data_IF_594823405494
#
_entry.id   IF_594823405494
#
_cell.length_a   1.000
_cell.length_b   1.000
_cell.length_c   1.000
_cell.angle_alpha   90.00
_cell.angle_beta   90.00
_cell.angle_gamma   90.00
#
_symmetry.space_group_name_H-M   'P 1'
#
loop_
_entity.id
_entity.type
_entity.pdbx_description
1 polymer ?
#
# COMPACT_ATOMS: atom_id res chain seq x y z
N UNK A 1 17.18 -27.42 11.84
CA UNK A 1 16.20 -27.33 13.14
C UNK A 1 15.13 -26.88 13.40
N UNK A 2 14.01 -27.85 14.19
CA UNK A 2 12.48 -27.56 14.24
C UNK A 2 12.94 -26.53 15.32
N UNK A 3 11.93 -25.61 14.90
CA UNK A 3 11.60 -24.69 16.02
C UNK A 3 10.54 -24.77 17.19
N UNK A 4 10.83 -24.34 17.96
CA UNK A 4 10.50 -24.88 19.37
C UNK A 4 9.37 -23.88 19.50
N UNK A 5 8.29 -24.72 19.91
CA UNK A 5 6.92 -23.99 20.26
C UNK A 5 6.11 -24.56 22.10
N UNK A 6 5.16 -23.23 21.97
CA UNK A 6 4.86 -23.74 23.29
C UNK A 6 3.54 -24.69 22.79
N UNK A 7 2.88 -25.25 23.65
CA UNK A 7 1.32 -25.46 23.95
C UNK A 7 1.46 -24.98 25.68
N UNK A 8 0.35 -24.52 26.06
CA UNK A 8 0.16 -23.34 27.15
C UNK A 8 -1.41 -24.29 27.72
N UNK A 9 -1.60 -24.52 28.83
CA UNK A 9 -3.10 -24.54 29.43
C UNK A 9 -2.98 -22.92 30.21
N UNK A 10 -3.69 -22.20 29.58
CA UNK A 10 -4.14 -20.79 30.20
C UNK A 10 -5.48 -21.29 30.95
N UNK A 11 -5.15 -20.17 32.43
CA UNK A 11 -6.45 -20.53 33.05
C UNK A 11 -7.37 -19.10 32.80
N UNK A 12 -8.48 -18.88 33.19
CA UNK A 12 -9.37 -17.68 32.81
C UNK A 12 -10.48 -17.83 33.93
N UNK A 13 -9.77 -17.17 35.65
CA UNK A 13 -10.62 -17.52 37.04
C UNK A 13 -12.14 -16.67 36.52
N UNK A 14 -12.15 -15.88 35.95
CA UNK A 14 -13.67 -14.63 36.07
C UNK A 14 -14.53 -16.05 35.11
N UNK A 15 -13.83 -16.04 34.09
CA UNK A 15 -15.20 -17.46 32.77
C UNK A 15 -14.78 -18.84 33.87
N UNK A 16 -14.29 -19.43 34.79
CA UNK A 16 -14.01 -20.64 35.06
C UNK A 16 -13.56 -21.54 33.63
N UNK A 17 -12.81 -21.30 33.19
CA UNK A 17 -12.40 -21.40 31.97
C UNK A 17 -11.01 -21.57 31.40
N UNK A 18 -10.54 -22.79 30.97
CA UNK A 18 -9.26 -23.44 30.28
C UNK A 18 -9.33 -23.07 29.14
N UNK A 19 -8.21 -22.53 28.76
CA UNK A 19 -7.46 -22.85 27.11
C UNK A 19 -6.27 -23.35 26.79
N UNK A 20 -7.04 -24.52 25.96
CA UNK A 20 -5.42 -25.47 25.15
C UNK A 20 -5.04 -24.52 24.46
N UNK A 21 -3.93 -24.48 23.97
CA UNK A 21 -3.62 -23.92 22.03
C UNK A 21 -2.09 -23.69 22.48
N UNK A 22 -1.37 -23.63 21.17
CA UNK A 22 -0.33 -23.53 21.00
C UNK A 22 0.40 -22.07 20.77
N UNK A 23 1.75 -21.50 20.76
CA UNK A 23 2.26 -20.41 20.25
C UNK A 23 3.63 -20.11 20.28
N UNK A 24 4.26 -19.39 19.21
CA UNK A 24 5.63 -19.28 18.88
C UNK A 24 6.43 -18.32 19.76
N UNK A 25 5.28 -17.87 20.40
CA UNK A 25 5.51 -16.31 21.21
C UNK A 25 3.99 -16.49 22.71
N UNK A 26 4.57 -17.01 23.83
CA UNK A 26 3.10 -17.09 24.56
C UNK A 26 2.58 -16.31 25.18
N UNK A 27 3.33 -14.61 25.30
CA UNK A 27 3.46 -13.69 25.93
C UNK A 27 2.30 -12.76 24.63
N UNK A 28 2.63 -12.67 23.24
CA UNK A 28 2.00 -12.01 22.51
C UNK A 28 0.48 -12.85 22.55
N UNK A 29 0.58 -13.95 22.62
CA UNK A 29 -0.78 -14.90 22.70
C UNK A 29 -1.54 -14.46 23.96
N UNK A 30 -1.31 -14.26 24.95
CA UNK A 30 -1.81 -14.21 25.91
C UNK A 30 -2.35 -12.65 25.96
N UNK A 31 -1.28 -11.55 26.08
CA UNK A 31 -2.04 -10.55 25.42
C UNK A 31 -3.65 -10.36 24.45
N UNK A 32 -3.15 -11.03 23.35
CA UNK A 32 -4.38 -10.75 22.61
C UNK A 32 -5.24 -11.64 23.00
N UNK A 33 -5.04 -12.82 23.94
CA UNK A 33 -6.18 -13.47 24.33
C UNK A 33 -7.42 -12.57 25.83
N UNK A 34 -6.12 -12.02 26.24
CA UNK A 34 -6.75 -11.26 27.51
C UNK A 34 -7.73 -9.92 27.22
N UNK A 35 -7.54 -9.54 25.92
CA UNK A 35 -8.70 -8.74 25.21
C UNK A 35 -10.43 -8.97 25.33
N UNK A 36 -10.29 -10.59 24.97
CA UNK A 36 -11.92 -10.88 25.01
C UNK A 36 -11.95 -12.50 25.84
N UNK A 37 -11.19 -12.79 26.60
CA UNK A 37 -11.20 -13.48 27.57
C UNK A 37 -11.15 -13.48 29.10
N UNK A 38 -10.27 -11.96 29.46
CA UNK A 38 -9.98 -11.06 30.57
C UNK A 38 -9.02 -12.10 30.84
N UNK A 39 -8.79 -11.72 32.11
CA UNK A 39 -7.16 -12.04 33.32
C UNK A 39 -6.84 -13.05 33.04
N UNK A 40 -5.31 -13.48 32.62
CA UNK A 40 -5.27 -14.77 32.84
C UNK A 40 -4.57 -14.92 34.05
N UNK A 41 -4.80 -16.04 34.94
CA UNK A 41 -3.91 -16.54 36.05
C UNK A 41 -3.02 -17.70 35.62
N UNK A 42 -1.40 -16.26 35.76
CA UNK A 42 -0.04 -17.33 35.29
C UNK A 42 0.51 -17.89 36.05
N UNK A 43 -0.25 -18.11 37.75
CA UNK A 43 0.72 -19.16 38.40
C UNK A 43 0.03 -20.38 38.40
N UNK A 44 -1.75 -20.06 37.85
CA UNK A 44 -2.32 -21.60 37.66
C UNK A 44 -2.37 -22.03 36.27
N UNK A 45 -1.80 -21.12 35.79
CA UNK A 45 -1.35 -21.71 33.77
C UNK A 45 -0.63 -22.61 33.95
N UNK A 46 -0.15 -23.27 32.59
CA UNK A 46 0.88 -24.43 32.55
C UNK A 46 1.68 -24.55 31.03
N UNK A 47 2.53 -24.59 30.89
CA UNK A 47 3.26 -24.64 29.10
C UNK A 47 4.02 -26.04 29.60
N UNK A 48 4.40 -26.04 28.06
CA UNK A 48 5.32 -27.13 27.54
C UNK A 48 5.98 -26.44 26.49
N UNK A 49 7.23 -27.34 26.11
CA UNK A 49 8.17 -26.71 25.32
C UNK A 49 8.50 -27.81 24.38
N UNK A 50 8.37 -27.43 23.57
CA UNK A 50 8.16 -29.11 22.10
C UNK A 50 8.66 -28.43 20.68
N UNK A 51 9.19 -28.97 19.98
CA UNK A 51 9.47 -28.95 18.46
C UNK A 51 7.99 -28.53 17.75
N UNK A 52 7.66 -27.65 16.78
CA UNK A 52 7.16 -27.37 16.36
C UNK A 52 6.03 -28.62 15.44
N UNK A 53 6.42 -29.38 15.18
CA UNK A 53 6.35 -31.12 14.46
C UNK A 53 5.23 -31.94 15.60
N UNK A 54 5.72 -31.32 16.75
CA UNK A 54 5.33 -32.13 17.82
C UNK A 54 3.97 -31.38 18.73
N UNK A 55 4.05 -29.89 19.36
CA UNK A 55 3.28 -29.11 19.84
C UNK A 55 2.01 -29.24 19.31
N UNK A 56 1.81 -29.33 17.51
CA UNK A 56 0.53 -29.60 16.99
C UNK A 56 -0.16 -30.59 17.24
N UNK A 57 0.45 -32.43 17.02
CA UNK A 57 0.01 -33.13 17.42
C UNK A 57 -0.69 -33.44 18.90
N UNK A 58 0.42 -32.52 19.76
CA UNK A 58 -0.06 -32.94 21.42
C UNK A 58 -0.94 -31.90 21.49
N UNK A 59 -1.68 -30.49 20.86
CA UNK A 59 -2.60 -30.07 21.26
C UNK A 59 -4.29 -30.65 20.33
N UNK A 60 -4.02 -31.56 19.49
CA UNK A 60 -5.34 -32.17 18.96
C UNK A 60 -4.84 -33.30 19.49
N UNK A 61 -4.54 -33.89 19.90
CA UNK A 61 -4.26 -35.10 20.86
C UNK A 61 -5.25 -34.68 22.11
N UNK A 62 -5.08 -33.82 23.35
CA UNK A 62 -5.54 -33.42 23.98
C UNK A 62 -7.01 -32.30 23.55
N UNK A 63 -7.23 -31.75 22.76
CA UNK A 63 -8.82 -31.07 22.21
C UNK A 63 -9.81 -32.63 22.08
N UNK A 64 -8.92 -33.23 21.27
CA UNK A 64 -10.22 -34.67 21.61
C UNK A 64 -10.21 -35.40 22.23
N UNK A 65 -9.07 -36.18 22.98
CA UNK A 65 -9.55 -36.64 24.60
C UNK A 65 -10.54 -35.66 25.38
N UNK A 66 -10.33 -34.43 25.30
CA UNK A 66 -10.93 -33.52 26.35
C UNK A 66 -12.08 -32.97 25.99
N UNK A 67 -12.74 -33.69 24.78
CA UNK A 67 -14.08 -33.14 24.03
C UNK A 67 -14.97 -32.99 24.54
N UNK A 68 -15.35 -33.63 25.88
CA UNK A 68 -16.36 -33.51 26.68
C UNK A 68 -16.47 -32.25 27.94
N UNK A 69 -15.32 -31.82 27.80
CA UNK A 69 -15.40 -30.84 29.07
C UNK A 69 -15.26 -29.57 27.48
N UNK A 70 -15.53 -29.87 26.64
CA UNK A 70 -15.44 -28.11 25.97
C UNK A 70 -16.48 -27.35 26.12
N UNK A 71 -16.58 -26.31 26.52
CA UNK A 71 -17.25 -25.05 26.73
C UNK A 71 -18.39 -24.60 25.85
N UNK A 72 -19.58 -25.10 25.26
CA UNK A 72 -20.63 -24.41 25.00
C UNK A 72 -20.40 -22.29 24.10
N UNK A 73 -19.40 -22.10 24.54
CA UNK A 73 -19.93 -20.40 24.47
C UNK A 73 -19.38 -20.59 23.20
N UNK A 74 -20.63 -20.06 22.31
CA UNK A 74 -20.59 -19.28 21.16
C UNK A 74 -19.69 -19.10 20.00
N UNK A 75 -19.69 -19.61 19.15
CA UNK A 75 -19.35 -19.85 16.97
C UNK A 75 -18.74 -18.50 17.45
N UNK A 76 -17.18 -18.56 17.75
CA UNK A 76 -16.31 -17.69 17.14
C UNK A 76 -15.00 -18.59 17.05
N UNK A 77 -14.06 -18.18 15.76
CA UNK A 77 -12.66 -18.40 15.98
C UNK A 77 -11.95 -19.22 17.06
N UNK A 78 -11.61 -20.50 17.13
CA UNK A 78 -10.07 -21.24 18.56
C UNK A 78 -11.71 -21.54 19.78
N UNK A 79 -13.39 -21.60 19.22
CA UNK A 79 -14.10 -22.51 20.38
C UNK A 79 -13.65 -23.70 20.61
N UNK A 80 -12.96 -24.38 19.79
CA UNK A 80 -12.53 -25.64 19.95
C UNK A 80 -11.22 -25.69 20.88
N UNK A 81 -10.87 -24.70 21.20
CA UNK A 81 -9.33 -24.39 22.48
C UNK A 81 -10.01 -24.22 23.69
N UNK A 82 -11.74 -24.12 23.80
CA UNK A 82 -11.91 -23.78 25.12
C UNK A 82 -12.76 -24.71 25.61
N UNK A 83 -12.17 -24.72 27.19
CA UNK A 83 -12.14 -26.35 28.09
C UNK A 83 -13.30 -25.43 29.37
N UNK A 84 -14.16 -25.98 30.19
CA UNK A 84 -14.52 -25.99 31.26
C UNK A 84 -13.40 -26.41 31.99
N UNK A 85 -13.10 -25.60 33.68
CA UNK A 85 -11.76 -25.64 34.49
C UNK A 85 -11.70 -27.28 35.21
N UNK A 86 -12.81 -28.02 35.00
CA UNK A 86 -12.20 -29.73 35.53
C UNK A 86 -12.15 -30.19 34.28
N UNK A 87 -11.56 -29.57 33.63
CA UNK A 87 -10.56 -30.43 32.08
C UNK A 87 -9.28 -30.40 32.66
N UNK A 88 -8.69 -29.16 33.65
CA UNK A 88 -7.49 -29.09 34.04
C UNK A 88 -6.34 -30.02 34.12
N UNK A 89 -7.27 -30.94 35.70
CA UNK A 89 -6.80 -32.27 36.33
C UNK A 89 -6.46 -33.35 35.09
N UNK A 90 -7.23 -33.43 34.22
CA UNK A 90 -7.27 -34.69 33.06
C UNK A 90 -6.20 -34.16 31.80
N UNK A 91 -5.94 -32.89 31.48
CA UNK A 91 -4.90 -32.49 30.38
C UNK A 91 -3.67 -32.55 31.29
N UNK A 92 -3.52 -32.27 32.70
CA UNK A 92 -2.27 -32.75 32.84
C UNK A 92 -1.90 -33.73 33.12
N UNK A 93 -2.84 -35.07 33.57
CA UNK A 93 -2.93 -36.44 33.09
C UNK A 93 -2.21 -37.34 31.94
N UNK A 94 -3.09 -36.56 30.97
CA UNK A 94 -2.76 -36.86 29.77
C UNK A 94 -1.52 -36.45 29.48
N UNK A 95 -0.67 -34.81 29.73
CA UNK A 95 0.37 -34.52 29.42
C UNK A 95 1.48 -35.47 29.99
N UNK A 96 1.20 -35.66 31.36
CA UNK A 96 2.52 -36.70 32.15
C UNK A 96 2.40 -38.24 31.33
N UNK A 97 1.27 -38.43 30.94
CA UNK A 97 1.33 -39.77 30.42
C UNK A 97 2.32 -40.23 29.25
N UNK A 98 2.14 -38.74 28.23
CA UNK A 98 3.11 -38.48 27.34
C UNK A 98 4.38 -38.44 27.56
N UNK A 99 4.82 -37.53 28.06
CA UNK A 99 5.92 -37.36 28.74
C UNK A 99 6.89 -38.86 30.00
N UNK A 100 6.20 -39.31 30.64
CA UNK A 100 6.79 -40.71 31.30
C UNK A 100 6.51 -42.23 30.49
N UNK A 101 5.71 -42.19 29.15
CA UNK A 101 6.16 -43.01 28.14
C UNK A 101 7.02 -42.34 26.92
N UNK A 102 7.90 -41.23 27.41
CA UNK A 102 8.87 -40.94 26.02
C UNK A 102 8.64 -40.33 24.81
N UNK A 103 7.23 -40.64 24.73
CA UNK A 103 6.84 -39.90 23.19
C UNK A 103 7.18 -38.71 22.83
N UNK A 104 7.55 -37.75 23.97
CA UNK A 104 7.99 -36.25 23.91
C UNK A 104 8.96 -36.29 24.67
N UNK A 105 10.21 -35.53 24.39
CA UNK A 105 11.68 -35.57 25.34
C UNK A 105 10.97 -33.83 25.73
N UNK A 106 9.99 -33.60 27.09
CA UNK A 106 9.75 -32.07 27.39
C UNK A 106 9.43 -32.07 28.94
N UNK A 107 9.26 -30.97 29.59
CA UNK A 107 9.08 -30.94 31.06
C UNK A 107 7.54 -30.03 30.70
N UNK A 108 6.39 -30.35 31.53
CA UNK A 108 5.22 -29.56 31.99
C UNK A 108 5.94 -28.41 33.08
N UNK A 109 5.42 -27.35 33.04
CA UNK A 109 6.04 -26.19 33.45
C UNK A 109 4.63 -25.73 34.14
N UNK A 110 4.67 -25.57 35.62
CA UNK A 110 3.92 -24.54 36.06
C UNK A 110 4.04 -23.21 36.35
N UNK A 111 3.22 -22.24 35.92
CA UNK A 111 3.32 -21.00 36.20
C UNK A 111 4.08 -20.61 35.03
N UNK A 112 3.49 -19.55 34.54
CA UNK A 112 3.76 -18.64 33.09
C UNK A 112 4.37 -17.87 33.71
N UNK A 113 5.84 -16.87 33.46
CA UNK A 113 6.40 -15.73 34.07
C UNK A 113 5.25 -14.38 33.69
N UNK A 114 5.14 -13.74 34.25
CA UNK A 114 4.62 -12.53 33.89
C UNK A 114 5.27 -11.46 33.20
N UNK A 115 5.10 -11.12 31.96
CA UNK A 115 6.58 -10.23 31.30
C UNK A 115 6.30 -8.96 32.45
N UNK A 116 7.51 -8.54 31.89
CA UNK A 116 7.87 -7.39 32.90
C UNK A 116 6.64 -6.19 32.10
N UNK A 117 6.09 -5.10 32.37
CA UNK A 117 5.66 -4.01 32.16
C UNK A 117 6.37 -3.31 30.96
N UNK A 118 6.11 -3.97 29.57
CA UNK A 118 6.73 -3.10 28.73
C UNK A 118 5.84 -2.38 28.18
N UNK A 119 5.93 -0.61 28.58
CA UNK A 119 4.85 0.37 28.14
C UNK A 119 4.80 -0.14 26.69
N UNK A 120 3.56 -0.47 26.64
CA UNK A 120 2.37 -0.76 24.84
C UNK A 120 3.56 -0.28 23.93
N UNK A 121 4.19 -0.39 22.70
CA UNK A 121 4.31 0.42 21.79
C UNK A 121 3.62 0.60 21.62
N UNK A 122 3.36 2.10 21.67
CA UNK A 122 1.60 2.79 20.89
C UNK A 122 1.53 2.30 20.03
N UNK A 123 0.32 1.82 20.45
CA UNK A 123 -0.57 1.27 19.17
C UNK A 123 -1.21 2.56 18.58
N UNK A 124 -1.12 3.80 19.22
CA UNK A 124 -1.57 5.24 18.81
C UNK A 124 -0.43 5.28 17.65
N UNK A 125 0.61 5.35 18.16
CA UNK A 125 1.62 6.00 17.40
C UNK A 125 1.70 4.96 15.78
N UNK A 126 1.91 3.32 15.85
CA UNK A 126 1.46 2.91 14.40
C UNK A 126 0.12 3.32 13.84
N UNK A 127 -1.02 3.81 14.69
CA UNK A 127 -2.21 3.82 14.07
C UNK A 127 -2.36 5.10 12.90
N UNK A 128 -1.47 5.82 13.71
CA UNK A 128 -1.26 7.70 13.39
C UNK A 128 -0.51 7.55 12.33
N UNK A 129 0.58 6.81 12.24
CA UNK A 129 1.44 6.58 10.97
C UNK A 129 0.38 6.15 9.89
N UNK A 130 -0.05 4.87 9.76
CA UNK A 130 -1.11 4.52 9.16
C UNK A 130 -2.27 5.60 8.59
N UNK A 131 -2.86 5.95 9.67
CA UNK A 131 -3.57 7.34 9.27
C UNK A 131 -3.17 8.22 8.07
N UNK A 132 -1.85 9.07 8.77
CA UNK A 132 -0.96 9.79 7.95
C UNK A 132 -0.72 9.05 6.90
N UNK A 133 -0.24 8.54 6.85
CA UNK A 133 0.02 7.99 5.20
C UNK A 133 -0.92 7.48 4.32
N UNK A 134 -2.09 6.96 4.56
CA UNK A 134 -3.52 7.00 3.90
C UNK A 134 -4.19 8.23 3.64
N UNK A 135 -4.00 9.33 4.53
CA UNK A 135 -4.71 10.93 4.19
C UNK A 135 -3.22 11.47 3.07
N UNK A 136 -2.18 11.07 3.24
CA UNK A 136 -1.41 11.39 2.28
C UNK A 136 -1.51 10.89 0.21
N UNK A 137 -1.91 9.32 1.02
CA UNK A 137 -2.15 8.80 -0.85
C UNK A 137 -3.77 9.17 -1.13
N UNK A 138 -4.87 9.73 -0.24
CA UNK A 138 -6.25 10.34 -0.66
C UNK A 138 -5.67 11.50 -1.49
N UNK A 139 -4.89 12.30 -0.79
CA UNK A 139 -4.31 14.11 -1.35
C UNK A 139 -3.74 14.20 -2.61
N UNK A 140 -2.81 13.07 -2.67
CA UNK A 140 -2.19 12.53 -4.04
C UNK A 140 -3.27 12.05 -4.69
N UNK A 141 -4.23 11.23 -4.67
CA UNK A 141 -5.45 10.65 -5.79
C UNK A 141 -6.30 12.03 -6.14
N UNK A 142 -6.63 13.25 -5.29
CA UNK A 142 -7.31 14.11 -5.30
C UNK A 142 -6.66 14.73 -6.56
N UNK A 143 -5.40 15.07 -6.14
CA UNK A 143 -4.24 16.17 -6.89
C UNK A 143 -4.14 15.51 -8.73
N UNK A 144 -3.58 14.25 -8.76
CA UNK A 144 -3.71 13.38 -9.62
C UNK A 144 -4.84 13.39 -10.36
N UNK A 145 -5.94 13.62 -10.05
CA UNK A 145 -7.59 13.65 -10.83
C UNK A 145 -7.75 14.76 -11.28
N UNK A 146 -7.69 16.46 -10.51
CA UNK A 146 -7.34 17.40 -10.66
C UNK A 146 -6.29 17.66 -11.80
N UNK A 147 -5.07 16.91 -11.53
CA UNK A 147 -4.04 17.88 -12.60
C UNK A 147 -4.95 16.92 -13.88
N UNK A 148 -5.42 15.54 -13.95
CA UNK A 148 -6.43 14.84 -15.31
C UNK A 148 -7.41 16.21 -15.59
N UNK A 149 -8.49 16.13 -14.57
CA UNK A 149 -9.51 17.30 -15.26
C UNK A 149 -8.61 18.37 -15.84
N UNK A 150 -7.81 19.09 -15.21
CA UNK A 150 -7.30 20.24 -16.43
C UNK A 150 -6.50 20.24 -18.00
N UNK A 151 -6.11 18.52 -17.61
CA UNK A 151 -5.67 18.63 -19.02
C UNK A 151 -6.65 18.22 -20.03
N UNK A 152 -8.04 16.98 -19.50
CA UNK A 152 -9.43 17.17 -19.97
C UNK A 152 -9.73 18.38 -20.28
N UNK A 153 -10.04 19.54 -19.50
CA UNK A 153 -10.75 20.62 -20.05
C UNK A 153 -9.69 21.48 -21.07
N UNK A 154 -8.80 21.59 -20.91
CA UNK A 154 -7.89 21.80 -22.29
C UNK A 154 -8.46 21.27 -23.18
N UNK A 155 -8.22 20.01 -24.10
CA UNK A 155 -8.47 18.75 -24.72
C UNK A 155 -9.72 19.07 -25.03
N UNK A 156 -10.96 19.80 -24.26
CA UNK A 156 -12.14 19.88 -24.97
C UNK A 156 -12.33 21.37 -25.06
N UNK A 157 -11.66 22.26 -24.44
CA UNK A 157 -11.34 23.33 -25.10
C UNK A 157 -11.33 23.32 -26.40
N UNK A 158 -10.25 22.75 -26.82
CA UNK A 158 -9.14 22.99 -28.22
C UNK A 158 -10.48 22.06 -29.29
N UNK A 159 -11.17 20.85 -28.56
CA UNK A 159 -12.46 20.80 -29.47
C UNK A 159 -13.35 21.66 -29.86
N UNK A 160 -14.01 22.35 -28.60
CA UNK A 160 -15.13 23.35 -28.85
C UNK A 160 -14.61 24.50 -29.21
N UNK A 161 -13.62 25.18 -29.19
CA UNK A 161 -12.65 26.17 -30.00
C UNK A 161 -11.76 26.21 -30.77
N UNK A 162 -11.72 25.05 -31.99
CA UNK A 162 -11.46 24.79 -32.78
C UNK A 162 -10.87 26.47 -33.89
N UNK A 163 -12.20 26.76 -33.94
CA UNK A 163 -12.24 28.05 -34.58
C UNK A 163 -12.15 29.37 -34.71
N UNK A 164 -11.02 29.29 -33.55
CA UNK A 164 -10.52 30.54 -32.42
C UNK A 164 -8.96 30.19 -32.35
N UNK A 165 -8.58 29.05 -32.38
CA UNK A 165 -7.39 28.67 -32.05
C UNK A 165 -6.40 28.10 -33.23
N UNK A 166 -5.35 28.32 -33.48
CA UNK A 166 -4.12 28.13 -34.39
C UNK A 166 -3.18 26.89 -33.73
N UNK A 167 -3.77 25.51 -33.93
CA UNK A 167 -2.87 24.65 -33.37
C UNK A 167 -2.74 23.55 -34.38
N UNK A 168 -2.02 22.82 -33.99
CA UNK A 168 -1.42 21.77 -34.85
C UNK A 168 -0.19 20.67 -33.58
N UNK A 169 -0.68 19.22 -33.85
CA UNK A 169 -0.11 18.57 -33.04
C UNK A 169 0.12 17.22 -33.96
N UNK A 170 1.78 16.87 -34.16
CA UNK A 170 1.91 15.33 -34.24
C UNK A 170 2.26 14.23 -33.48
N UNK A 171 2.30 12.75 -33.90
CA UNK A 171 2.48 12.35 -32.79
C UNK A 171 4.02 11.47 -33.66
N UNK A 172 4.83 11.45 -32.54
CA UNK A 172 5.97 10.90 -33.25
C UNK A 172 6.76 9.97 -31.76
N UNK A 173 7.40 8.44 -31.92
CA UNK A 173 7.85 7.90 -30.98
C UNK A 173 7.18 8.52 -30.14
N UNK A 174 5.92 7.90 -29.36
CA UNK A 174 5.17 8.01 -28.32
C UNK A 174 5.28 9.32 -27.77
N UNK A 175 5.31 10.20 -28.25
CA UNK A 175 5.51 11.91 -28.28
C UNK A 175 4.92 12.89 -28.99
N UNK A 176 3.83 13.36 -28.40
CA UNK A 176 2.71 14.65 -28.53
C UNK A 176 3.64 15.87 -29.23
N UNK A 177 3.99 16.06 -30.15
CA UNK A 177 4.57 17.34 -30.45
C UNK A 177 3.58 18.65 -30.73
N UNK A 178 3.01 19.18 -29.76
CA UNK A 178 1.58 20.18 -29.97
C UNK A 178 2.35 21.49 -30.29
N UNK A 179 1.83 22.19 -31.19
CA UNK A 179 2.13 23.57 -31.47
C UNK A 179 1.21 24.13 -31.59
N UNK A 180 1.25 25.70 -30.91
CA UNK A 180 0.38 26.94 -31.26
C UNK A 180 0.61 28.01 -31.97
N UNK A 181 0.35 28.71 -32.61
CA UNK A 181 0.85 29.86 -33.52
C UNK A 181 -0.13 30.80 -32.59
N UNK A 182 0.42 32.07 -33.26
CA UNK A 182 -0.36 33.12 -32.20
C UNK A 182 -0.10 34.02 -30.99
N UNK A 183 0.74 32.53 -30.27
CA UNK A 183 0.96 32.89 -28.88
C UNK A 183 1.96 34.04 -28.39
N UNK A 184 1.45 34.91 -27.61
CA UNK A 184 2.08 35.77 -27.22
C UNK A 184 1.88 35.64 -25.46
N UNK A 185 1.95 33.88 -25.25
CA UNK A 185 1.88 34.02 -24.19
C UNK A 185 3.59 34.10 -23.25
N UNK A 186 3.75 34.87 -22.21
CA UNK A 186 4.86 35.22 -21.19
C UNK A 186 5.81 33.66 -21.09
N UNK A 187 6.91 33.32 -20.74
CA UNK A 187 7.38 32.38 -20.70
C UNK A 187 6.98 31.54 -19.21
N UNK A 188 6.84 32.45 -18.55
CA UNK A 188 6.33 31.92 -17.22
C UNK A 188 4.80 31.15 -17.32
N UNK A 189 3.36 31.78 -18.52
CA UNK A 189 2.84 31.00 -18.68
C UNK A 189 2.90 29.39 -19.18
N UNK A 190 4.15 29.67 -20.13
CA UNK A 190 4.65 28.12 -20.78
C UNK A 190 4.89 26.92 -19.55
N UNK A 191 5.35 27.63 -18.85
CA UNK A 191 6.02 26.80 -17.75
C UNK A 191 4.79 26.34 -16.90
N UNK A 192 3.52 27.06 -16.84
CA UNK A 192 2.26 26.37 -15.86
C UNK A 192 1.49 25.16 -16.84
N UNK A 193 1.99 25.10 -17.94
CA UNK A 193 1.33 24.27 -19.12
C UNK A 193 2.36 22.94 -18.71
N UNK A 194 3.42 23.05 -19.22
CA UNK A 194 4.63 21.96 -18.26
C UNK A 194 3.96 21.51 -17.39
N UNK A 195 3.75 21.99 -16.05
CA UNK A 195 3.46 21.87 -14.81
C UNK A 195 2.27 20.77 -14.80
N UNK A 196 1.56 21.08 -15.69
CA UNK A 196 0.12 20.24 -15.42
C UNK A 196 0.29 18.61 -16.03
N UNK A 197 1.65 18.21 -16.66
CA UNK A 197 2.16 17.02 -17.22
C UNK A 197 3.11 16.33 -16.04
N UNK A 198 3.22 17.17 -14.22
CA UNK A 198 4.31 16.56 -13.74
C UNK A 198 3.12 16.13 -12.60
N UNK A 199 3.06 14.97 -12.66
CA UNK A 199 2.24 14.12 -11.27
C UNK A 199 3.21 13.56 -10.30
N UNK A 200 2.87 13.42 -8.80
CA UNK A 200 3.85 13.08 -8.16
C UNK A 200 2.84 12.55 -7.28
N UNK A 201 3.11 11.09 -6.99
CA UNK A 201 2.30 10.38 -6.32
C UNK A 201 3.65 9.31 -4.75
N UNK A 202 2.89 9.42 -3.82
CA UNK A 202 3.12 9.03 -2.77
C UNK A 202 1.96 8.00 -2.79
N UNK A 203 2.32 6.27 -2.18
CA UNK A 203 1.77 5.43 -2.09
C UNK A 203 2.59 4.39 -1.25
N UNK A 204 2.00 3.14 -0.84
CA UNK A 204 2.49 2.64 -0.09
C UNK A 204 4.03 1.97 -0.04
N UNK A 205 4.08 2.07 -1.33
CA UNK A 205 5.15 1.03 -2.37
C UNK A 205 6.04 1.99 -3.23
N UNK A 206 5.07 2.88 -3.22
CA UNK A 206 5.62 3.63 -4.59
C UNK A 206 5.69 5.76 -4.10
N UNK A 207 7.14 6.21 -4.21
CA UNK A 207 7.12 7.80 -4.32
C UNK A 207 7.95 8.06 -5.08
N UNK A 208 7.51 8.79 -5.90
CA UNK A 208 8.24 9.58 -7.17
C UNK A 208 7.43 10.93 -8.23
N UNK A 209 7.88 11.71 -8.38
CA UNK A 209 7.61 12.93 -9.74
C UNK A 209 7.73 12.32 -10.69
N UNK A 210 7.11 12.22 -11.92
CA UNK A 210 7.50 12.12 -13.04
C UNK A 210 6.46 13.24 -13.94
N UNK A 211 7.55 13.64 -14.72
CA UNK A 211 7.37 14.82 -15.86
C UNK A 211 7.26 14.31 -17.62
N UNK A 212 5.96 14.14 -17.83
CA UNK A 212 6.06 13.96 -19.37
C UNK A 212 5.65 14.93 -20.33
N UNK A 213 5.94 16.33 -19.75
CA UNK A 213 6.25 17.08 -20.82
C UNK A 213 7.86 17.67 -20.92
N UNK A 214 8.24 17.06 -21.52
CA UNK A 214 9.62 16.66 -21.79
C UNK A 214 10.30 17.95 -22.13
N UNK A 215 9.83 19.25 -23.10
CA UNK A 215 10.00 20.65 -23.29
C UNK A 215 9.58 21.15 -24.26
N UNK A 216 9.80 22.82 -23.98
CA UNK A 216 8.93 23.68 -24.54
C UNK A 216 10.62 24.21 -25.47
N UNK A 217 10.25 24.61 -26.85
CA UNK A 217 10.44 25.57 -27.43
C UNK A 217 9.95 26.67 -28.25
N UNK A 218 10.12 27.65 -28.22
CA UNK A 218 9.42 28.95 -29.08
C UNK A 218 9.98 29.53 -30.36
N UNK A 219 9.61 29.82 -30.99
CA UNK A 219 9.91 29.87 -32.03
C UNK A 219 9.22 31.48 -32.77
N UNK A 220 9.82 32.59 -32.94
CA UNK A 220 8.22 33.74 -33.45
C UNK A 220 7.44 33.82 -32.58
N UNK A 221 5.95 33.51 -33.38
CA UNK A 221 4.62 33.51 -32.24
C UNK A 221 4.34 32.22 -32.43
N UNK A 222 5.29 30.86 -32.46
CA UNK A 222 5.02 29.60 -32.62
C UNK A 222 5.64 29.06 -30.99
N UNK A 223 4.34 28.96 -30.03
CA UNK A 223 4.89 27.88 -29.10
C UNK A 223 4.98 26.44 -29.26
N UNK A 224 6.04 25.23 -29.47
CA UNK A 224 6.03 23.90 -28.97
C UNK A 224 6.39 23.27 -27.85
N UNK A 225 5.01 22.30 -27.63
CA UNK A 225 5.04 20.95 -26.65
C UNK A 225 4.95 20.12 -26.80
N UNK A 226 6.71 19.29 -25.88
CA UNK A 226 6.92 18.13 -26.50
C UNK A 226 6.29 17.09 -25.26
N UNK A 227 5.29 16.04 -24.87
CA UNK A 227 4.54 15.28 -24.60
C UNK A 227 4.83 13.78 -25.11
N UNK A 228 5.21 13.41 -23.76
CA UNK A 228 5.05 11.83 -24.00
C UNK A 228 3.93 11.71 -23.69
N UNK A 229 3.65 10.45 -24.22
CA UNK A 229 2.16 9.68 -24.49
C UNK A 229 2.39 9.01 -23.04
N UNK A 230 1.75 8.97 -21.82
CA UNK A 230 1.95 8.62 -20.46
C UNK A 230 1.22 6.77 -20.84
N UNK A 231 0.65 6.44 -21.46
CA UNK A 231 -0.43 5.53 -21.99
C UNK A 231 0.88 4.39 -22.45
N UNK A 232 2.13 4.99 -22.91
CA UNK A 232 3.10 3.79 -23.49
C UNK A 232 4.08 4.03 -22.28
N UNK A 233 4.20 4.27 -20.98
CA UNK A 233 5.43 4.19 -19.87
C UNK A 233 4.86 2.93 -19.43
N UNK A 234 5.70 1.98 -19.12
CA UNK A 234 5.27 0.72 -18.49
C UNK A 234 5.52 1.10 -17.15
N UNK A 235 6.08 2.05 -16.84
CA UNK A 235 6.70 2.61 -15.23
C UNK A 235 5.81 3.60 -14.91
N UNK A 236 5.04 4.15 -15.78
CA UNK A 236 3.31 5.12 -14.81
C UNK A 236 2.81 4.26 -13.92
N UNK A 237 2.26 4.81 -12.86
CA UNK A 237 2.01 4.41 -11.66
C UNK A 237 0.27 3.87 -12.23
N UNK A 238 -0.17 2.70 -11.29
CA UNK A 238 -1.25 2.38 -12.38
C UNK A 238 -2.69 3.30 -12.71
N UNK A 239 -2.77 4.04 -11.39
CA UNK A 239 -3.24 5.53 -11.43
C UNK A 239 -3.32 6.31 -12.83
N UNK A 240 -1.80 6.48 -12.86
CA UNK A 240 -1.54 7.64 -13.69
C UNK A 240 -2.34 6.90 -15.43
N UNK A 241 -1.85 5.44 -15.34
CA UNK A 241 -1.80 5.06 -16.48
C UNK A 241 -3.19 5.00 -17.04
N UNK A 242 -3.75 4.37 -15.88
CA UNK A 242 -5.55 4.15 -15.91
C UNK A 242 -5.91 5.73 -16.24
N UNK A 243 -6.06 6.73 -15.75
CA UNK A 243 -6.75 8.09 -16.03
C UNK A 243 -5.93 8.97 -17.27
N UNK A 244 -4.84 8.17 -17.67
CA UNK A 244 -4.17 8.35 -18.92
C UNK A 244 -5.13 7.90 -20.74
N UNK A 245 -4.82 7.35 -20.11
CA UNK A 245 -5.80 6.16 -21.34
C UNK A 245 -7.18 6.93 -21.08
N UNK A 246 -8.12 7.36 -20.50
CA UNK A 246 -8.90 7.94 -20.01
C UNK A 246 -8.71 9.72 -20.88
N UNK A 247 -7.94 10.25 -20.95
CA UNK A 247 -7.81 11.44 -21.85
C UNK A 247 -7.03 11.35 -23.10
N UNK A 248 -6.54 9.98 -23.15
CA UNK A 248 -5.98 9.76 -24.39
C UNK A 248 -7.03 8.98 -25.40
N UNK A 249 -8.22 8.99 -25.05
CA UNK A 249 -9.03 8.39 -25.74
C UNK A 249 -10.00 9.99 -26.12
N UNK A 250 -9.66 11.10 -25.45
CA UNK A 250 -10.06 12.49 -25.61
C UNK A 250 -9.38 12.91 -26.64
N UNK A 251 -8.26 13.10 -26.53
CA UNK A 251 -6.73 13.49 -27.25
C UNK A 251 -7.26 12.79 -29.01
N UNK A 252 -7.78 11.58 -28.75
CA UNK A 252 -7.86 10.87 -30.39
C UNK A 252 -8.93 11.43 -30.76
N UNK A 253 -9.92 12.23 -30.33
CA UNK A 253 -11.09 12.78 -31.31
C UNK A 253 -10.68 13.94 -31.45
N UNK A 254 -9.53 14.70 -31.35
CA UNK A 254 -9.46 15.96 -31.38
C UNK A 254 -8.83 15.77 -32.65
N UNK A 255 -9.10 16.88 -33.91
CA UNK A 255 -8.82 17.19 -34.77
C UNK A 255 -6.67 17.10 -35.21
N UNK A 256 -6.22 16.85 -35.86
CA UNK A 256 -4.64 16.99 -35.54
C UNK A 256 -4.66 18.35 -36.14
N UNK A 257 -5.22 18.94 -36.81
CA UNK A 257 -5.25 20.83 -37.29
C UNK A 257 -6.00 21.19 -36.46
N UNK A 258 -6.08 22.34 -36.21
CA UNK A 258 -7.02 23.40 -36.29
C UNK A 258 -7.81 23.97 -37.49
N UNK A 259 -8.80 24.11 -38.14
CA UNK A 259 -9.62 24.35 -39.60
C UNK A 259 -9.23 25.50 -39.69
N UNK A 260 -8.58 26.74 -39.06
CA UNK A 260 -8.11 28.37 -38.84
C UNK A 260 -7.00 28.36 -40.21
N UNK A 261 -5.85 27.03 -39.89
CA UNK A 261 -4.77 26.56 -40.60
C UNK A 261 -4.76 26.82 -42.15
N UNK A 262 -3.97 27.44 -42.69
CA UNK A 262 -3.77 27.66 -44.12
C UNK A 262 -2.65 26.73 -44.28
N UNK A 263 -1.73 26.80 -43.65
CA UNK A 263 -0.49 25.94 -43.84
C UNK A 263 -0.04 25.22 -42.41
N UNK A 264 1.22 23.89 -42.99
CA UNK A 264 1.29 23.53 -41.60
C UNK A 264 2.19 24.35 -40.54
N UNK A 265 1.84 23.91 -39.28
CA UNK A 265 3.04 24.69 -38.59
C UNK A 265 4.49 24.22 -38.28
N UNK A 266 5.39 24.64 -38.84
CA UNK A 266 6.81 24.39 -38.25
C UNK A 266 7.13 23.65 -37.29
N UNK A 267 7.45 22.25 -37.44
CA UNK A 267 8.05 21.83 -36.10
C UNK A 267 9.34 22.77 -35.46
N UNK A 268 9.12 23.04 -34.50
CA UNK A 268 10.24 23.07 -33.68
C UNK A 268 11.99 22.35 -33.37
N UNK A 269 12.68 22.02 -34.09
CA UNK A 269 13.90 21.36 -33.19
C UNK A 269 14.49 21.94 -32.38
N UNK A 270 14.67 20.97 -31.45
CA UNK A 270 15.26 21.16 -29.95
C UNK A 270 16.63 21.63 -30.45
N UNK A 271 17.30 21.58 -31.18
CA UNK A 271 18.74 21.57 -31.43
C UNK A 271 19.86 22.53 -31.44
N UNK A 272 19.02 24.01 -31.13
CA UNK A 272 19.10 25.49 -30.92
C UNK A 272 19.05 25.85 -29.76
N UNK A 273 18.86 25.33 -28.61
CA UNK A 273 18.62 26.13 -27.47
C UNK A 273 19.64 26.03 -26.39
N UNK A 274 20.20 25.27 -26.69
CA UNK A 274 21.70 24.30 -25.87
C UNK A 274 22.80 25.08 -26.48
N UNK A 275 22.80 25.93 -27.64
CA UNK A 275 23.83 26.92 -27.99
C UNK A 275 24.10 28.38 -27.74
N UNK A 276 22.80 28.63 -27.97
CA UNK A 276 22.11 29.84 -26.99
C UNK A 276 22.48 30.47 -25.67
N UNK A 277 22.17 29.49 -25.00
CA UNK A 277 22.78 29.65 -23.23
C UNK A 277 24.35 29.38 -23.15
N UNK A 278 24.99 28.54 -24.09
CA UNK A 278 26.42 28.62 -23.71
C UNK A 278 27.21 29.77 -24.57
N UNK A 279 26.74 30.83 -25.59
CA UNK A 279 27.19 31.64 -26.27
C UNK A 279 27.47 33.00 -25.13
N UNK A 280 26.00 33.01 -24.56
CA UNK A 280 25.53 33.86 -23.99
C UNK A 280 26.57 34.32 -22.81
N UNK A 281 27.07 33.19 -22.65
CA UNK A 281 28.50 32.89 -20.96
C UNK A 281 29.51 33.50 -21.10
N UNK A 282 30.11 33.68 -22.98
CA UNK A 282 31.33 33.81 -22.62
C UNK A 282 31.73 35.64 -23.14
N UNK A 283 30.88 36.37 -23.07
CA UNK A 283 31.05 37.83 -23.16
C UNK A 283 30.15 38.68 -21.96
N UNK A 284 31.18 38.39 -20.66
CA UNK A 284 30.74 39.47 -19.83
C UNK A 284 32.16 39.25 -19.13
#
# INVERSE_FOLDING_TARGET
MDNLSFLYLLIFPAKKMMKIGKANNIYNRIQSLTRTWGEVDFERSYQIIVPQSEVFKLEKMLHFLLTNYQSGIDAGDGYTELFTIEALEPAIKHIHYVIDHEVINAQLQKGIERPPLRASRCTEHSHRKMKKQSNLMINDLIEVTEQFSRINRLLLILLFKQHRLLYQYDIEENTVKFRIADNYAEQSDAHKIMRMFSFSIKDFRYTGTTNYCSGICRKDTITQYSVRMISADQNAHPLVAYLASQTENLLNRLPMRSSLLNKDLPVLESSRILCDILHNNSEV
#
